data_IF_863071605299
#
_entry.id   IF_863071605299
#
_cell.length_a   1.000
_cell.length_b   1.000
_cell.length_c   1.000
_cell.angle_alpha   90.00
_cell.angle_beta   90.00
_cell.angle_gamma   90.00
#
_symmetry.space_group_name_H-M   'P 1'
#
loop_
_entity.id
_entity.type
_entity.pdbx_description
1 polymer ?
#
# COMPACT_ATOMS: atom_id res chain seq x y z
N UNK A 1 -25.54 -29.45 -53.16
CA UNK A 1 -24.60 -29.59 -51.85
C UNK A 1 -24.07 -28.15 -51.52
N UNK A 2 -25.09 -27.43 -50.98
CA UNK A 2 -25.31 -26.47 -50.13
C UNK A 2 -26.00 -25.79 -48.63
N UNK A 3 -25.89 -26.63 -47.74
CA UNK A 3 -26.81 -26.75 -46.41
C UNK A 3 -25.79 -26.99 -45.20
N UNK A 4 -23.95 -27.00 -45.90
CA UNK A 4 -23.54 -27.40 -44.33
C UNK A 4 -22.46 -26.62 -44.28
N UNK A 5 -22.43 -25.33 -44.86
CA UNK A 5 -21.33 -24.35 -44.48
C UNK A 5 -22.17 -22.95 -43.75
N UNK A 6 -23.27 -22.90 -43.37
CA UNK A 6 -23.78 -22.07 -42.69
C UNK A 6 -23.64 -21.89 -40.66
N UNK A 7 -23.66 -23.36 -40.79
CA UNK A 7 -23.39 -23.77 -38.91
C UNK A 7 -22.70 -23.51 -38.41
N UNK A 8 -21.21 -23.25 -39.07
CA UNK A 8 -20.00 -23.02 -38.16
C UNK A 8 -19.73 -21.71 -38.16
N UNK A 9 -20.11 -20.81 -39.18
CA UNK A 9 -20.09 -19.37 -39.04
C UNK A 9 -20.89 -18.52 -37.62
N UNK A 10 -21.83 -19.48 -37.74
CA UNK A 10 -22.82 -18.80 -35.92
C UNK A 10 -22.28 -19.09 -34.64
N UNK A 11 -21.63 -20.61 -35.10
CA UNK A 11 -21.03 -20.79 -33.18
C UNK A 11 -20.27 -20.54 -33.21
N UNK A 12 -19.13 -19.81 -34.34
CA UNK A 12 -17.96 -18.54 -33.59
C UNK A 12 -17.90 -17.38 -33.41
N UNK A 13 -18.97 -16.66 -33.92
CA UNK A 13 -19.49 -15.01 -33.39
C UNK A 13 -20.09 -15.78 -31.66
N UNK A 14 -20.70 -16.80 -31.62
CA UNK A 14 -21.23 -17.00 -30.42
C UNK A 14 -20.73 -17.37 -29.04
N UNK A 15 -19.03 -18.15 -29.60
CA UNK A 15 -18.06 -17.86 -28.72
C UNK A 15 -17.24 -16.84 -28.47
N UNK A 16 -16.97 -16.11 -29.52
CA UNK A 16 -16.77 -14.93 -29.45
C UNK A 16 -17.24 -13.75 -28.28
N UNK A 17 -18.87 -13.96 -28.33
CA UNK A 17 -19.56 -13.38 -27.57
C UNK A 17 -19.38 -13.35 -26.28
N UNK A 18 -19.50 -14.37 -26.24
CA UNK A 18 -19.32 -15.54 -24.86
C UNK A 18 -17.97 -14.92 -24.02
N UNK A 19 -17.03 -14.45 -24.89
CA UNK A 19 -15.51 -14.28 -24.47
C UNK A 19 -15.77 -12.65 -23.93
N UNK A 20 -16.66 -11.86 -24.32
CA UNK A 20 -16.29 -10.27 -24.15
C UNK A 20 -17.59 -10.28 -23.47
N UNK A 21 -18.39 -11.58 -22.79
CA UNK A 21 -19.39 -10.87 -21.87
C UNK A 21 -19.16 -11.38 -20.11
N UNK A 22 -18.09 -12.32 -19.90
CA UNK A 22 -17.85 -12.62 -18.36
C UNK A 22 -17.01 -12.22 -17.64
N UNK A 23 -16.22 -11.14 -17.99
CA UNK A 23 -15.95 -10.24 -17.02
C UNK A 23 -16.93 -8.78 -17.10
N UNK A 24 -17.45 -9.41 -15.53
CA UNK A 24 -18.96 -8.48 -15.53
C UNK A 24 -17.81 -6.95 -15.51
N UNK A 25 -18.29 -5.81 -16.34
CA UNK A 25 -18.17 -4.83 -16.37
C UNK A 25 -18.14 -3.98 -15.39
N UNK A 26 -17.57 -3.77 -14.65
CA UNK A 26 -17.62 -2.55 -13.16
C UNK A 26 -18.78 -1.41 -13.85
N UNK A 27 -19.40 -1.48 -12.69
CA UNK A 27 -20.28 -0.36 -13.04
C UNK A 27 -19.50 1.20 -13.05
N UNK A 28 -19.88 2.18 -13.79
CA UNK A 28 -19.09 3.37 -13.95
C UNK A 28 -18.67 4.08 -12.82
N UNK A 29 -19.34 4.22 -11.81
CA UNK A 29 -19.36 4.29 -10.30
C UNK A 29 -18.45 3.69 -9.80
N UNK A 30 -17.75 2.40 -10.04
CA UNK A 30 -16.82 1.58 -9.76
C UNK A 30 -15.40 1.41 -10.33
N UNK A 31 -16.27 2.00 -11.59
CA UNK A 31 -14.45 2.22 -12.56
C UNK A 31 -13.95 3.58 -12.02
N UNK A 32 -14.59 4.71 -11.71
CA UNK A 32 -14.54 5.83 -11.17
C UNK A 32 -13.47 5.65 -9.72
N UNK A 33 -14.00 4.75 -8.89
CA UNK A 33 -12.93 4.51 -7.76
C UNK A 33 -11.58 3.27 -8.08
N UNK A 34 -12.23 2.90 -9.47
CA UNK A 34 -10.97 1.80 -9.46
C UNK A 34 -9.60 3.20 -10.01
N UNK A 35 -10.14 3.92 -11.03
CA UNK A 35 -9.29 5.54 -11.41
C UNK A 35 -8.59 6.18 -10.20
N UNK A 36 -9.44 6.88 -9.00
CA UNK A 36 -8.66 7.66 -7.65
C UNK A 36 -7.98 6.26 -6.89
N UNK A 37 -8.39 5.18 -6.87
CA UNK A 37 -7.11 4.10 -5.91
C UNK A 37 -5.74 3.96 -6.77
N UNK A 38 -5.82 4.36 -7.75
CA UNK A 38 -4.68 4.31 -8.72
C UNK A 38 -3.86 5.47 -8.96
N UNK A 39 -4.89 6.60 -9.27
CA UNK A 39 -4.47 8.40 -9.55
C UNK A 39 -3.75 8.91 -7.91
N UNK A 40 -2.67 9.50 -8.41
CA UNK A 40 -1.62 10.06 -7.28
C UNK A 40 -2.18 11.42 -6.90
N UNK A 41 -3.30 12.06 -8.04
CA UNK A 41 -3.67 13.27 -8.13
C UNK A 41 -4.69 13.50 -7.45
N UNK A 42 -5.30 11.87 -6.99
CA UNK A 42 -6.90 11.72 -6.61
C UNK A 42 -7.92 12.38 -7.84
N UNK A 43 -7.87 12.13 -8.94
CA UNK A 43 -8.61 13.24 -10.03
C UNK A 43 -8.55 14.55 -9.84
N UNK A 44 -7.48 14.60 -10.02
CA UNK A 44 -7.13 15.90 -9.88
C UNK A 44 -7.44 17.05 -8.34
N UNK A 45 -7.89 16.30 -8.06
CA UNK A 45 -8.32 17.27 -6.76
C UNK A 45 -7.14 17.26 -5.70
N UNK A 46 -6.10 16.83 -5.54
CA UNK A 46 -5.04 17.36 -5.05
C UNK A 46 -3.91 18.01 -6.20
N UNK A 47 -3.50 19.14 -6.04
CA UNK A 47 -2.55 19.71 -6.62
C UNK A 47 -0.78 18.95 -6.77
N UNK A 48 -0.44 18.64 -7.68
CA UNK A 48 0.98 18.65 -7.58
C UNK A 48 1.83 19.78 -7.16
N UNK A 49 2.67 19.69 -6.30
CA UNK A 49 3.63 20.72 -5.85
C UNK A 49 4.92 20.72 -4.96
N UNK A 50 5.14 21.87 -3.89
CA UNK A 50 6.16 21.63 -3.16
C UNK A 50 6.04 20.61 -2.21
N UNK A 51 6.93 19.78 -1.59
CA UNK A 51 6.87 19.00 -0.91
C UNK A 51 6.45 19.19 0.19
N UNK A 52 5.54 19.90 0.93
CA UNK A 52 4.59 20.61 2.01
C UNK A 52 3.40 20.07 1.88
N UNK A 53 2.76 20.34 3.37
CA UNK A 53 1.83 19.93 3.77
C UNK A 53 0.52 20.63 2.56
N UNK A 54 -0.39 19.87 2.28
CA UNK A 54 -2.00 20.04 1.08
C UNK A 54 -1.40 20.02 -0.39
N UNK A 55 -0.07 19.63 -0.44
CA UNK A 55 0.35 18.79 -2.05
C UNK A 55 0.58 17.50 -2.16
N UNK A 56 0.57 17.16 -3.26
CA UNK A 56 0.30 15.51 -3.46
C UNK A 56 1.85 14.91 -3.70
N UNK A 57 2.12 13.94 -2.66
CA UNK A 57 3.32 13.21 -2.48
C UNK A 57 3.74 12.39 -3.82
N UNK A 58 2.78 12.21 -4.66
CA UNK A 58 2.61 11.05 -5.88
C UNK A 58 2.83 9.77 -5.15
N UNK A 59 2.35 9.60 -3.74
CA UNK A 59 1.08 8.31 -3.47
C UNK A 59 0.08 8.34 -4.02
N UNK A 60 0.01 7.39 -4.32
CA UNK A 60 -1.66 6.56 -4.70
C UNK A 60 -2.04 5.38 -3.65
N UNK A 61 -3.20 4.79 -3.36
CA UNK A 61 -3.88 3.83 -2.87
C UNK A 61 -3.03 2.68 -2.75
N UNK A 62 -2.87 2.40 -4.18
CA UNK A 62 -2.51 0.94 -4.79
C UNK A 62 -0.91 1.00 -4.64
N UNK A 63 -0.03 1.58 -3.92
CA UNK A 63 1.09 2.12 -3.74
C UNK A 63 1.34 1.07 -2.12
N UNK A 64 0.83 1.04 -0.88
CA UNK A 64 0.53 0.44 -0.41
C UNK A 64 -0.90 -0.56 -0.44
N UNK A 65 -1.40 -0.89 -0.76
CA UNK A 65 -2.44 -1.60 -0.70
C UNK A 65 -2.89 -2.45 -2.25
N UNK A 66 -3.10 -3.56 -1.97
CA UNK A 66 -3.65 -4.53 -3.57
C UNK A 66 -4.95 -4.35 -3.35
N UNK A 67 -5.36 -3.95 -4.66
CA UNK A 67 -6.56 -4.27 -5.13
C UNK A 67 -7.31 -5.73 -5.89
N UNK A 68 -6.21 -6.62 -5.28
CA UNK A 68 -7.13 -8.09 -5.28
C UNK A 68 -6.85 -8.94 -4.13
N UNK A 69 -6.87 -10.04 -4.13
CA UNK A 69 -6.25 -10.99 -3.15
C UNK A 69 -5.40 -11.05 -3.38
N UNK A 70 -3.97 -10.88 -2.67
CA UNK A 70 -2.70 -11.04 -2.67
C UNK A 70 -1.88 -11.99 -2.47
N UNK A 71 -3.14 -12.85 -1.25
CA UNK A 71 -2.98 -14.20 -0.54
C UNK A 71 -3.18 -15.40 -1.67
N UNK A 72 -4.22 -15.14 -2.31
CA UNK A 72 -4.44 -16.19 -3.26
C UNK A 72 -3.94 -16.02 -5.13
N UNK A 73 -3.58 -14.57 -5.09
CA UNK A 73 -2.54 -14.37 -6.35
C UNK A 73 -1.44 -13.74 -6.07
N UNK A 74 -0.36 -13.88 -5.61
CA UNK A 74 0.80 -12.92 -5.29
C UNK A 74 1.22 -12.75 -6.23
N UNK A 75 1.46 -11.28 -6.42
CA UNK A 75 2.42 -10.58 -8.10
C UNK A 75 3.61 -9.99 -7.38
N UNK A 76 4.34 -10.64 -5.92
CA UNK A 76 5.40 -10.81 -6.05
C UNK A 76 5.84 -9.89 -5.01
N UNK A 77 5.30 -8.49 -5.02
CA UNK A 77 4.89 -7.47 -4.22
C UNK A 77 4.87 -7.47 -3.00
N UNK A 78 5.65 -7.01 -1.66
CA UNK A 78 4.96 -6.72 -0.07
C UNK A 78 4.72 -5.36 -0.36
N UNK A 79 3.57 -5.37 0.05
CA UNK A 79 3.23 -3.95 0.60
C UNK A 79 2.69 -4.25 1.83
N UNK A 80 3.11 -2.40 2.21
CA UNK A 80 2.75 -1.96 3.46
C UNK A 80 1.70 -2.68 4.15
N UNK A 81 0.27 -2.13 3.73
CA UNK A 81 -1.31 -2.22 3.54
C UNK A 81 -1.53 -3.77 3.34
N UNK A 82 -2.65 -4.30 3.70
CA UNK A 82 -3.24 -5.45 3.14
C UNK A 82 -4.15 -5.02 2.36
N UNK A 83 -4.61 -6.45 1.32
CA UNK A 83 -5.65 -5.99 0.66
C UNK A 83 -6.45 -4.97 0.65
N UNK A 84 -6.88 -4.46 -0.21
CA UNK A 84 -8.65 -3.80 0.32
C UNK A 84 -10.03 -4.51 -0.31
N UNK A 85 -9.33 -5.87 -0.55
CA UNK A 85 -10.30 -6.80 -0.36
C UNK A 85 -11.07 -6.99 0.73
N UNK A 86 -12.84 -6.72 0.87
CA UNK A 86 -13.75 -7.34 1.81
C UNK A 86 -13.27 -6.27 2.82
N UNK A 87 -13.07 -5.02 2.44
CA UNK A 87 -12.84 -3.47 3.07
C UNK A 87 -14.29 -3.68 3.41
N UNK A 88 -15.58 -3.47 2.51
CA UNK A 88 -17.11 -3.38 2.86
C UNK A 88 -17.62 -3.92 3.66
N UNK A 89 -17.15 -5.29 4.45
CA UNK A 89 -17.63 -5.91 5.70
C UNK A 89 -16.83 -5.69 6.49
N UNK A 90 -15.90 -4.46 6.96
CA UNK A 90 -15.10 -4.53 8.42
C UNK A 90 -15.48 -3.80 9.27
N UNK A 91 -16.37 -3.02 9.17
CA UNK A 91 -17.01 -1.87 9.83
C UNK A 91 -16.43 -1.41 10.59
N UNK A 92 -14.99 -0.91 10.51
CA UNK A 92 -14.08 0.07 10.88
C UNK A 92 -12.72 0.08 10.45
N UNK A 93 -11.99 1.06 10.77
CA UNK A 93 -10.67 0.74 10.11
C UNK A 93 -9.63 1.77 11.05
N UNK A 94 -8.39 1.22 11.28
CA UNK A 94 -7.44 2.05 11.78
C UNK A 94 -7.35 1.88 13.29
N UNK A 95 -7.64 0.60 13.83
CA UNK A 95 -7.64 0.13 15.36
C UNK A 95 -8.82 1.49 15.67
N UNK A 96 -10.18 1.12 15.10
CA UNK A 96 -11.08 1.50 15.61
C UNK A 96 -11.25 3.37 15.55
N UNK A 97 -10.09 3.82 14.99
CA UNK A 97 -10.35 5.41 14.60
C UNK A 97 -10.92 6.11 13.69
N UNK A 98 -11.52 5.01 12.87
CA UNK A 98 -12.87 5.51 11.95
C UNK A 98 -13.75 4.41 12.55
N UNK A 99 -14.85 4.71 13.05
CA UNK A 99 -16.55 3.89 13.19
C UNK A 99 -17.19 3.30 12.58
N UNK A 100 -17.75 2.60 12.58
CA UNK A 100 -18.68 2.20 11.71
C UNK A 100 -19.58 3.41 10.92
N UNK A 101 -20.19 4.16 12.29
CA UNK A 101 -21.20 5.57 11.65
C UNK A 101 -20.56 6.09 10.00
N UNK A 102 -19.25 6.26 10.31
CA UNK A 102 -18.35 7.21 9.50
C UNK A 102 -17.54 6.08 8.37
N UNK A 103 -17.40 4.71 8.43
CA UNK A 103 -16.76 3.85 7.14
C UNK A 103 -17.24 4.35 6.08
N UNK A 104 -18.50 4.07 5.55
CA UNK A 104 -18.71 4.36 4.19
C UNK A 104 -18.27 5.82 3.91
N UNK A 105 -18.80 7.10 4.62
CA UNK A 105 -18.24 8.23 4.06
C UNK A 105 -16.57 8.21 4.49
N UNK A 106 -15.90 7.28 5.04
CA UNK A 106 -14.07 7.67 5.20
C UNK A 106 -14.34 6.70 3.65
N UNK A 107 -14.44 6.46 3.35
CA UNK A 107 -13.77 5.43 1.92
C UNK A 107 -13.79 3.81 2.81
N UNK A 108 -14.03 3.51 3.83
CA UNK A 108 -13.45 2.30 4.57
C UNK A 108 -12.21 2.39 4.98
N UNK A 109 -11.68 3.32 5.08
CA UNK A 109 -10.48 3.89 5.65
C UNK A 109 -9.63 4.76 4.74
N UNK A 110 -9.90 4.83 3.59
CA UNK A 110 -9.48 5.78 2.49
C UNK A 110 -9.26 7.00 3.35
N UNK A 111 -9.75 7.90 3.43
CA UNK A 111 -10.14 8.92 3.81
C UNK A 111 -8.42 9.58 4.73
N UNK A 112 -8.28 8.64 5.53
CA UNK A 112 -6.91 8.80 6.47
C UNK A 112 -5.68 8.88 5.47
N UNK A 113 -5.82 8.45 4.35
CA UNK A 113 -4.73 7.48 3.63
C UNK A 113 -4.89 9.01 2.52
N UNK A 114 -6.02 9.82 2.18
CA UNK A 114 -6.54 11.16 1.16
C UNK A 114 -5.19 11.90 2.05
N UNK A 115 -5.53 12.47 2.94
CA UNK A 115 -5.02 13.68 3.48
C UNK A 115 -3.64 12.87 3.81
N UNK A 116 -3.55 11.77 4.88
CA UNK A 116 -1.88 11.96 5.62
C UNK A 116 -0.82 11.59 4.35
N UNK A 117 -1.19 10.31 4.01
CA UNK A 117 -0.20 10.20 2.77
C UNK A 117 -0.34 10.76 1.79
N UNK A 118 -1.66 11.14 1.14
CA UNK A 118 -1.75 11.77 0.01
C UNK A 118 -1.35 12.95 -0.69
N UNK A 119 -1.57 13.91 1.14
CA UNK A 119 -1.24 15.17 1.05
C UNK A 119 -0.26 15.80 2.18
N UNK A 120 0.27 14.63 2.96
CA UNK A 120 1.21 15.41 4.08
C UNK A 120 0.62 15.89 5.28
N UNK A 121 -0.61 15.83 5.61
CA UNK A 121 -1.78 16.23 6.01
C UNK A 121 -0.69 15.50 7.57
N UNK A 122 -0.57 15.92 8.55
CA UNK A 122 0.26 15.68 10.04
C UNK A 122 -1.77 14.13 10.90
N UNK A 123 -0.91 12.89 10.79
CA UNK A 123 -1.77 12.08 11.63
C UNK A 123 -2.72 13.11 12.49
N UNK A 124 -2.69 14.06 13.38
CA UNK A 124 -3.71 14.95 14.26
C UNK A 124 -4.58 15.84 13.93
N UNK A 125 -4.35 16.23 12.49
CA UNK A 125 -5.16 17.33 11.59
C UNK A 125 -6.16 16.40 10.10
N UNK A 126 -5.89 15.83 10.58
CA UNK A 126 -6.79 14.49 9.53
C UNK A 126 -8.22 14.51 9.74
N UNK A 127 -9.44 14.79 8.79
CA UNK A 127 -10.38 14.76 8.73
C UNK A 127 -10.68 13.16 7.59
N UNK A 128 -10.76 12.23 8.42
CA UNK A 128 -11.38 11.09 7.83
C UNK A 128 -12.44 10.94 7.36
N UNK A 129 -12.84 12.25 6.84
CA UNK A 129 -14.11 12.39 5.78
C UNK A 129 -13.73 13.49 4.64
N UNK A 130 -12.88 13.98 4.73
CA UNK A 130 -11.82 15.17 3.68
C UNK A 130 -12.44 14.26 2.14
N UNK A 131 -12.73 13.21 1.81
CA UNK A 131 -12.42 12.61 0.39
C UNK A 131 -13.99 13.37 0.44
N UNK A 132 -13.89 14.03 -0.85
CA UNK A 132 -15.38 14.81 -2.09
C UNK A 132 -16.43 13.42 -1.45
N UNK A 133 -17.60 13.78 -1.39
CA UNK A 133 -18.75 12.25 -1.28
C UNK A 133 -18.84 11.50 -2.07
N UNK A 134 -18.71 11.86 -3.71
CA UNK A 134 -18.94 11.14 -4.66
C UNK A 134 -18.02 10.42 -4.95
N UNK A 135 -16.30 10.77 -4.64
CA UNK A 135 -15.39 10.26 -4.52
C UNK A 135 -15.10 9.31 -3.83
N UNK A 136 -16.24 8.96 -2.38
CA UNK A 136 -15.80 8.37 -1.57
C UNK A 136 -17.21 7.17 -2.25
N UNK A 137 -17.94 7.64 -2.12
CA UNK A 137 -19.46 6.66 -2.62
C UNK A 137 -18.03 5.94 -4.06
N UNK A 138 -17.53 6.30 -5.25
CA UNK A 138 -17.00 5.72 -5.84
C UNK A 138 -16.03 4.82 -5.24
N UNK A 139 -14.80 4.86 -4.43
CA UNK A 139 -14.43 4.00 -4.01
C UNK A 139 -14.93 3.17 -3.11
N UNK A 140 -16.04 3.08 -2.72
CA UNK A 140 -16.59 2.03 -1.96
C UNK A 140 -17.67 1.38 -2.74
N UNK A 141 -17.92 1.68 -3.86
CA UNK A 141 -18.26 1.02 -4.91
C UNK A 141 -17.59 0.13 -5.54
N UNK A 142 -15.96 0.55 -5.97
CA UNK A 142 -15.04 -0.38 -6.41
C UNK A 142 -14.51 -1.20 -5.61
N UNK A 143 -14.46 -0.69 -3.76
CA UNK A 143 -14.04 -1.73 -3.19
C UNK A 143 -15.20 -3.09 -2.85
N UNK A 144 -16.55 -2.83 -3.17
CA UNK A 144 -17.52 -3.67 -3.24
C UNK A 144 -17.70 -4.48 -4.62
N UNK A 145 -17.41 -4.15 -5.71
CA UNK A 145 -16.98 -5.18 -6.66
C UNK A 145 -15.73 -6.05 -7.12
N UNK A 146 -14.68 -5.42 -6.10
CA UNK A 146 -13.33 -6.33 -6.12
C UNK A 146 -14.03 -7.27 -5.23
N UNK A 147 -14.41 -7.08 -3.98
CA UNK A 147 -14.85 -7.82 -2.91
C UNK A 147 -15.88 -9.11 -3.08
N UNK A 148 -17.36 -8.80 -3.64
CA UNK A 148 -17.78 -9.77 -3.71
C UNK A 148 -18.69 -10.11 -2.45
N UNK A 149 -18.89 -11.11 -2.16
CA UNK A 149 -18.69 -12.44 -0.72
C UNK A 149 -17.79 -12.60 -0.45
N UNK A 150 -16.17 -12.30 -0.61
CA UNK A 150 -14.71 -12.20 0.08
C UNK A 150 -14.79 -11.11 1.23
N UNK A 151 -14.68 -11.65 2.68
CA UNK A 151 -14.48 -10.78 3.44
C UNK A 151 -12.94 -10.60 3.73
N UNK A 152 -12.37 -10.53 3.18
CA UNK A 152 -10.68 -10.42 2.91
C UNK A 152 -10.42 -10.86 3.64
N UNK A 153 -9.03 -10.66 4.65
CA UNK A 153 -7.89 -11.33 5.08
C UNK A 153 -8.49 -11.18 6.82
N UNK A 154 -8.46 -11.96 7.70
CA UNK A 154 -8.50 -11.25 9.23
C UNK A 154 -7.26 -11.09 9.53
N UNK A 155 -6.97 -9.95 10.57
CA UNK A 155 -5.81 -9.24 11.27
C UNK A 155 -6.31 -8.32 11.79
N UNK A 156 -5.07 -8.20 12.98
CA UNK A 156 -5.40 -7.21 13.95
C UNK A 156 -3.88 -6.45 13.72
N UNK A 157 -4.86 -4.77 13.81
CA UNK A 157 -3.60 -4.09 13.66
C UNK A 157 -3.46 -3.31 15.03
N UNK A 158 -1.86 -3.71 15.37
CA UNK A 158 -1.68 -3.08 16.63
C UNK A 158 -1.02 -1.36 16.16
N UNK A 159 -1.40 -0.50 16.34
CA UNK A 159 -1.12 0.99 16.19
C UNK A 159 0.20 0.66 17.64
N UNK A 160 1.30 0.92 17.17
CA UNK A 160 2.26 1.52 18.50
C UNK A 160 2.43 2.70 18.56
N UNK A 161 2.51 2.88 20.28
CA UNK A 161 2.75 3.99 20.53
C UNK A 161 4.63 4.34 20.42
N UNK A 162 5.28 5.42 20.76
CA UNK A 162 6.81 5.77 20.32
C UNK A 162 7.47 5.36 21.21
N UNK A 163 7.04 4.90 22.19
CA UNK A 163 8.39 3.87 23.26
C UNK A 163 7.89 2.79 22.60
N UNK A 164 7.07 2.12 22.67
CA UNK A 164 6.75 0.18 22.03
C UNK A 164 7.90 0.41 20.45
N UNK A 165 7.25 1.92 19.69
CA UNK A 165 8.12 1.72 18.71
C UNK A 165 9.28 1.65 18.83
N UNK A 166 9.93 2.53 19.41
CA UNK A 166 11.31 2.66 19.81
C UNK A 166 11.73 0.92 20.27
N UNK A 167 11.28 0.41 21.26
CA UNK A 167 10.88 -0.53 21.80
C UNK A 167 11.40 -1.70 20.17
N UNK A 168 10.63 -2.12 19.89
CA UNK A 168 10.51 -2.67 18.25
C UNK A 168 11.81 -2.52 18.11
N UNK A 169 12.22 -1.13 17.64
CA UNK A 169 13.45 -0.75 16.83
C UNK A 169 14.75 -1.45 17.26
N UNK A 170 14.86 -1.40 18.43
CA UNK A 170 16.04 -1.20 19.20
C UNK A 170 16.04 -3.31 19.59
N UNK A 171 14.92 -4.08 19.51
CA UNK A 171 14.86 -4.86 19.47
C UNK A 171 15.58 -5.80 17.87
N UNK A 172 14.28 -5.34 16.71
CA UNK A 172 14.70 -5.80 15.78
C UNK A 172 16.27 -5.72 15.08
N UNK A 173 16.70 -4.50 15.93
CA UNK A 173 18.54 -3.58 15.25
C UNK A 173 18.96 -4.89 15.97
N UNK A 174 19.10 -5.50 16.63
CA UNK A 174 20.05 -6.53 17.71
C UNK A 174 19.51 -7.61 17.61
N UNK A 175 18.85 -7.84 16.24
CA UNK A 175 18.77 -9.42 15.45
C UNK A 175 19.56 -9.53 14.51
N UNK A 176 20.01 -10.66 14.62
CA UNK A 176 20.82 -11.25 13.56
C UNK A 176 20.18 -11.07 12.16
N UNK A 177 20.37 -10.59 11.21
CA UNK A 177 20.07 -10.66 9.77
C UNK A 177 20.69 -11.34 8.41
N UNK A 178 19.75 -11.89 7.85
CA UNK A 178 20.86 -12.54 6.68
C UNK A 178 20.66 -11.09 5.87
N UNK A 179 21.81 -10.84 4.82
CA UNK A 179 22.12 -9.39 4.11
C UNK A 179 21.71 -10.14 2.41
N UNK A 180 21.80 -11.51 2.30
CA UNK A 180 21.36 -11.94 1.07
C UNK A 180 19.70 -11.88 1.14
N UNK A 181 19.30 -12.62 2.23
CA UNK A 181 17.89 -12.79 2.22
C UNK A 181 17.17 -10.67 1.93
N UNK A 182 17.84 -10.19 2.48
CA UNK A 182 17.90 -8.79 3.13
C UNK A 182 17.17 -7.98 1.67
N UNK A 183 18.09 -7.94 0.62
CA UNK A 183 18.47 -7.50 -0.26
C UNK A 183 16.84 -7.72 -1.30
N UNK A 184 16.75 -9.13 -1.19
CA UNK A 184 15.49 -9.62 -2.02
C UNK A 184 14.20 -9.05 -1.85
N UNK A 185 14.09 -9.19 -0.11
CA UNK A 185 13.08 -8.22 0.29
C UNK A 185 13.19 -7.13 0.04
N UNK A 186 14.14 -6.10 0.30
CA UNK A 186 14.44 -4.77 -0.39
C UNK A 186 13.63 -4.66 -1.45
N UNK A 187 13.95 -5.45 -2.38
CA UNK A 187 13.40 -5.40 -4.04
C UNK A 187 12.06 -6.01 -4.39
N UNK A 188 10.86 -5.90 -2.62
CA UNK A 188 9.90 -6.90 -3.03
C UNK A 188 8.86 -5.76 -2.63
N UNK A 189 9.32 -5.25 -1.20
CA UNK A 189 8.85 -3.86 0.12
C UNK A 189 9.28 -2.83 -0.23
N UNK A 190 10.29 -2.59 -0.83
CA UNK A 190 11.16 -1.44 -0.30
C UNK A 190 10.94 -0.31 -1.48
N UNK A 191 10.97 -0.72 -2.70
CA UNK A 191 11.42 -0.38 -3.94
C UNK A 191 9.89 0.46 -4.66
N UNK A 192 9.05 0.21 -3.88
CA UNK A 192 8.12 1.22 -4.58
C UNK A 192 8.07 2.76 -4.36
N UNK A 193 8.84 2.78 -2.51
CA UNK A 193 8.65 4.03 -2.39
C UNK A 193 10.57 4.36 -2.30
N UNK A 194 11.75 3.44 -2.18
CA UNK A 194 12.92 3.55 -2.36
C UNK A 194 13.47 3.21 -3.25
N UNK A 195 13.44 3.13 -4.76
CA UNK A 195 13.84 2.75 -6.13
C UNK A 195 15.28 1.84 -5.67
N UNK A 196 16.25 2.61 -5.04
CA UNK A 196 17.16 2.18 -4.69
C UNK A 196 17.80 2.76 -3.38
N UNK A 197 18.93 2.01 -2.78
CA UNK A 197 19.41 2.12 -1.37
C UNK A 197 20.09 3.69 -1.77
N UNK A 198 20.27 4.23 -2.99
CA UNK A 198 20.82 5.00 -3.09
C UNK A 198 20.26 6.39 -3.77
N UNK A 199 19.26 6.28 -4.74
CA UNK A 199 18.36 6.88 -4.90
C UNK A 199 17.04 7.29 -4.39
N UNK A 200 16.60 8.45 -4.40
CA UNK A 200 15.20 9.16 -3.62
C UNK A 200 14.28 9.19 -5.16
N UNK A 201 13.02 8.29 -4.46
CA UNK A 201 12.17 8.84 -4.97
C UNK A 201 10.87 8.86 -4.47
N UNK A 202 9.36 8.64 -4.31
CA UNK A 202 8.61 9.39 -3.19
C UNK A 202 9.31 9.03 -1.94
N UNK A 203 10.18 8.01 -1.41
CA UNK A 203 10.77 8.08 -0.15
C UNK A 203 12.10 8.77 -0.35
N UNK A 204 12.54 9.59 0.67
CA UNK A 204 13.95 9.56 0.48
C UNK A 204 15.32 8.40 0.04
N UNK A 205 16.51 8.92 -0.50
CA UNK A 205 17.27 8.14 -0.49
C UNK A 205 17.26 7.29 1.35
N UNK A 206 17.76 6.03 1.31
CA UNK A 206 18.33 5.41 2.60
C UNK A 206 19.62 5.50 2.91
N UNK A 207 20.64 5.22 1.74
CA UNK A 207 22.13 5.39 1.64
C UNK A 207 22.70 6.47 1.33
N UNK A 208 23.21 8.08 2.06
CA UNK A 208 23.35 9.09 1.72
C UNK A 208 24.78 9.06 1.12
N UNK A 209 25.35 9.82 0.70
CA UNK A 209 26.80 10.27 -0.36
C UNK A 209 28.19 9.85 0.71
N UNK A 210 27.64 9.89 2.02
CA UNK A 210 28.54 9.55 3.23
C UNK A 210 27.52 8.61 4.37
N UNK A 211 28.76 7.76 4.76
CA UNK A 211 28.25 7.06 6.03
C UNK A 211 27.72 7.90 6.87
N UNK A 212 26.71 7.28 7.82
CA UNK A 212 26.17 8.01 9.19
C UNK A 212 27.74 7.93 10.49
N UNK A 213 27.58 9.12 11.06
CA UNK A 213 28.73 8.93 12.24
C UNK A 213 28.35 7.53 13.10
N UNK A 214 27.58 7.20 13.13
CA UNK A 214 26.93 5.67 13.78
C UNK A 214 25.73 5.11 13.23
N UNK A 215 26.52 4.07 12.65
CA UNK A 215 25.41 3.15 11.73
C UNK A 215 24.87 2.33 12.74
N UNK A 216 24.93 2.21 14.04
CA UNK A 216 24.05 1.25 15.09
C UNK A 216 22.57 2.02 15.20
N UNK A 217 22.70 3.57 15.22
CA UNK A 217 22.02 4.26 15.74
C UNK A 217 21.08 4.63 14.09
N UNK A 218 21.89 4.57 13.52
CA UNK A 218 20.56 4.57 12.05
C UNK A 218 20.01 3.31 11.56
N UNK A 219 20.57 1.81 11.83
CA UNK A 219 19.69 0.74 11.68
C UNK A 219 18.69 0.71 12.74
N UNK A 220 18.81 1.06 14.15
CA UNK A 220 17.92 1.09 14.83
C UNK A 220 16.20 2.20 14.62
N UNK A 221 16.99 3.63 13.79
CA UNK A 221 15.84 4.27 13.51
C UNK A 221 15.60 3.82 12.43
N UNK A 222 15.80 2.68 11.31
CA UNK A 222 15.51 2.29 10.37
C UNK A 222 14.03 1.58 10.80
N UNK A 223 14.99 0.38 11.61
CA UNK A 223 13.82 -0.38 12.32
C UNK A 223 12.72 0.22 12.93
N UNK A 224 12.54 1.00 13.50
CA UNK A 224 11.57 2.16 14.09
C UNK A 224 10.72 2.43 12.97
N UNK A 225 11.07 3.07 11.93
CA UNK A 225 10.07 3.21 10.95
C UNK A 225 9.43 2.36 9.97
N UNK A 226 10.23 1.39 9.94
CA UNK A 226 9.51 0.00 9.02
C UNK A 226 8.57 -0.82 9.84
N UNK A 227 8.86 -1.05 11.08
CA UNK A 227 7.67 -1.70 12.07
C UNK A 227 6.35 -0.96 12.37
N UNK A 228 7.04 0.53 12.79
CA UNK A 228 5.87 2.12 13.34
C UNK A 228 5.64 2.69 12.67
N UNK A 229 6.19 3.05 11.38
CA UNK A 229 5.57 4.17 10.81
C UNK A 229 6.72 5.21 10.63
N UNK A 230 6.37 6.28 9.72
CA UNK A 230 7.14 7.57 10.00
C UNK A 230 5.59 8.46 9.57
N UNK A 231 6.41 9.85 9.45
CA UNK A 231 5.37 10.37 9.07
C UNK A 231 4.72 10.45 7.39
N UNK A 232 5.46 9.60 6.69
CA UNK A 232 4.97 9.04 5.11
C UNK A 232 5.29 7.72 4.87
N UNK A 233 6.14 6.96 5.85
CA UNK A 233 6.37 5.63 5.44
C UNK A 233 5.36 5.30 6.08
N UNK A 234 4.46 4.26 5.39
CA UNK A 234 3.64 3.45 6.51
C UNK A 234 4.95 2.23 7.18
N UNK A 235 4.02 1.68 8.34
CA UNK A 235 4.32 0.86 9.03
C UNK A 235 4.08 -0.80 8.23
N UNK A 236 4.96 -1.77 8.42
CA UNK A 236 4.69 -2.75 8.04
C UNK A 236 4.00 -3.57 9.43
N UNK A 237 2.89 -4.88 9.25
CA UNK A 237 2.42 -5.11 10.21
C UNK A 237 3.61 -6.61 10.67
N UNK A 238 3.26 -7.70 11.65
CA UNK A 238 4.05 -8.43 12.15
C UNK A 238 3.71 -9.46 11.16
N UNK A 239 2.74 -9.57 10.71
CA UNK A 239 2.10 -10.75 9.65
C UNK A 239 2.11 -10.23 8.06
N UNK A 240 2.50 -8.99 7.85
CA UNK A 240 3.49 -8.54 6.38
C UNK A 240 4.66 -8.74 6.40
N UNK A 241 5.24 -8.42 7.37
CA UNK A 241 6.96 -8.34 7.55
C UNK A 241 7.38 -9.28 8.94
N UNK A 242 7.99 -10.32 9.03
CA UNK A 242 7.93 -10.68 10.20
C UNK A 242 9.39 -10.36 11.05
N UNK A 243 9.61 -10.15 12.28
CA UNK A 243 10.85 -9.21 12.90
C UNK A 243 11.88 -9.92 12.28
N UNK A 244 12.19 -11.39 11.77
CA UNK A 244 13.35 -11.53 11.32
C UNK A 244 13.27 -11.19 9.58
N UNK A 245 12.42 -11.14 8.99
CA UNK A 245 12.30 -10.37 7.56
C UNK A 245 12.76 -8.96 7.78
N UNK A 246 12.52 -8.03 8.52
CA UNK A 246 13.04 -6.85 8.86
C UNK A 246 14.89 -6.58 9.57
N UNK A 247 14.79 -8.01 10.68
CA UNK A 247 16.26 -8.47 10.45
C UNK A 247 17.16 -8.17 9.35
N UNK A 248 16.85 -9.15 8.48
CA UNK A 248 17.16 -9.59 7.21
C UNK A 248 17.61 -8.02 6.50
N UNK A 249 16.30 -7.19 6.04
CA UNK A 249 16.32 -6.38 5.24
C UNK A 249 17.46 -5.30 6.51
N UNK A 250 17.50 -4.97 7.34
CA UNK A 250 18.65 -4.15 8.01
C UNK A 250 19.70 -4.80 7.76
N UNK A 251 20.11 -6.34 7.82
CA UNK A 251 21.49 -6.69 8.12
C UNK A 251 21.94 -6.34 5.85
N UNK A 252 21.50 -5.98 5.12
CA UNK A 252 21.45 -5.31 3.88
C UNK A 252 22.07 -3.95 3.82
N UNK A 253 20.85 -3.17 5.06
CA UNK A 253 20.96 -2.09 4.49
C UNK A 253 22.32 -1.25 5.26
N UNK A 254 22.51 -2.14 6.13
CA UNK A 254 24.17 -2.04 6.99
C UNK A 254 25.00 -2.72 5.98
N UNK A 255 25.40 -3.05 5.43
CA UNK A 255 26.14 -3.62 4.11
C UNK A 255 26.52 -2.45 3.15
N UNK A 256 25.35 -1.74 2.61
CA UNK A 256 25.06 -0.65 2.16
C UNK A 256 25.66 0.73 2.66
N UNK A 257 25.41 0.71 4.33
CA UNK A 257 25.81 2.39 4.32
C UNK A 257 27.14 1.86 4.53
N UNK A 258 27.91 0.64 5.24
CA UNK A 258 29.53 0.53 5.29
C UNK A 258 29.99 0.19 4.05
N UNK A 259 29.68 -0.03 2.91
CA UNK A 259 29.99 -0.04 1.71
C UNK A 259 30.10 1.71 1.29
N UNK A 260 29.17 2.36 1.45
CA UNK A 260 29.10 4.22 1.44
C UNK A 260 30.16 4.56 2.06
N UNK A 261 30.85 3.91 2.78
CA UNK A 261 31.79 4.72 3.55
C UNK A 261 33.60 4.66 2.99
N UNK A 262 33.44 3.66 1.92
CA UNK A 262 34.79 3.28 1.63
C UNK A 262 35.16 3.91 0.54
#
# INVERSE_FOLDING_TARGET
>A
MMRKFVSFALCGVLIAAFIFFTHAQMSDKAQLGRELFHDPTFKGTIKPGKPTKGFATGLSCANCHADFDDAANPDGVIRAGHSVVGVPHRGQAKGGMISAENFARAAGGGGFCYQHFLQRIPSSEVDPTAIPEEHAEALMAYFEAISGDNKGPEFEIAMLDDDAKKAAGEKLAAMSGDAEKGWQLFGRACVVCHPTPYRAGIGPRIVGTRAPRNIDAAIVRWATKIRGGGTLMPFYAPDILSDQDIADILAFGRQELENAGR
#
